data_IF_808627583028
#
_entry.id   IF_808627583028
#
_cell.length_a   1.000
_cell.length_b   1.000
_cell.length_c   1.000
_cell.angle_alpha   90.00
_cell.angle_beta   90.00
_cell.angle_gamma   90.00
#
_symmetry.space_group_name_H-M   'P 1'
#
loop_
_entity.id
_entity.type
_entity.pdbx_description
1 polymer ?
#
# COMPACT_ATOMS: atom_id res chain seq x y z
N UNK A 1 62.95 7.91 21.46
CA UNK A 1 63.03 7.03 22.49
C UNK A 1 61.29 6.94 23.05
N UNK A 2 60.56 5.94 22.80
CA UNK A 2 59.18 5.65 22.98
C UNK A 2 59.08 4.71 24.33
N UNK A 3 58.62 4.93 25.35
CA UNK A 3 58.23 3.99 26.39
C UNK A 3 57.30 2.91 26.11
N UNK A 4 57.32 1.91 26.84
CA UNK A 4 56.27 1.01 26.68
C UNK A 4 54.95 1.14 27.05
N UNK A 5 53.92 1.21 26.42
CA UNK A 5 52.35 1.33 26.77
C UNK A 5 52.19 -0.13 27.74
N UNK A 6 51.37 0.34 28.71
CA UNK A 6 51.05 -0.41 29.61
C UNK A 6 49.71 -0.54 29.17
N UNK A 7 48.94 -1.90 29.36
CA UNK A 7 47.49 -2.36 29.35
C UNK A 7 46.74 -1.70 30.60
N UNK A 8 45.68 -1.35 30.99
CA UNK A 8 44.91 -0.96 32.03
C UNK A 8 44.51 -2.53 32.41
N UNK A 9 44.45 -2.52 34.26
CA UNK A 9 44.04 -3.32 34.15
C UNK A 9 42.66 -4.02 34.57
N UNK A 10 41.81 -4.65 34.77
CA UNK A 10 40.55 -4.98 34.50
C UNK A 10 40.06 -4.58 36.00
N UNK A 11 39.03 -4.13 35.90
CA UNK A 11 38.17 -3.54 36.95
C UNK A 11 37.72 -4.92 37.98
N UNK A 12 37.73 -4.31 39.74
CA UNK A 12 37.91 -5.77 40.57
C UNK A 12 36.45 -6.37 40.70
N UNK A 13 35.86 -7.33 40.77
CA UNK A 13 34.51 -7.96 40.81
C UNK A 13 33.38 -7.09 41.54
N UNK A 14 34.39 -6.61 42.92
CA UNK A 14 33.39 -5.53 43.79
C UNK A 14 33.00 -3.72 43.16
N UNK A 15 33.61 -3.38 42.22
CA UNK A 15 33.06 -2.46 41.37
C UNK A 15 32.31 -3.08 40.32
N UNK A 16 32.48 -4.34 40.19
CA UNK A 16 31.31 -4.27 39.16
C UNK A 16 30.09 -4.54 39.67
N UNK A 17 29.99 -5.29 40.29
CA UNK A 17 28.49 -5.35 41.20
C UNK A 17 28.07 -3.98 41.81
N UNK A 18 28.29 -3.14 42.09
CA UNK A 18 28.23 -1.70 42.46
C UNK A 18 27.87 -0.85 41.00
N UNK A 19 28.32 -0.97 40.39
CA UNK A 19 27.96 -0.72 38.52
C UNK A 19 26.19 -1.40 38.16
N UNK A 20 26.36 -2.27 38.88
CA UNK A 20 24.90 -3.43 38.09
C UNK A 20 23.47 -3.03 39.11
N UNK A 21 24.21 -2.87 40.51
CA UNK A 21 22.76 -2.31 41.54
C UNK A 21 22.36 -0.59 41.24
N UNK A 22 23.25 0.41 40.48
CA UNK A 22 23.30 1.36 40.40
C UNK A 22 22.27 1.52 39.49
N UNK A 23 22.71 0.59 38.42
CA UNK A 23 21.75 0.69 37.13
C UNK A 23 20.28 -0.24 37.25
N UNK A 24 20.55 -1.12 38.04
CA UNK A 24 19.03 -1.70 38.68
C UNK A 24 18.23 0.04 39.52
N UNK A 25 19.06 0.71 40.42
CA UNK A 25 17.97 1.72 40.64
C UNK A 25 17.75 2.90 39.79
N UNK A 26 18.67 3.12 38.82
CA UNK A 26 17.76 3.98 37.73
C UNK A 26 16.89 3.57 36.67
N UNK A 27 17.03 2.09 36.59
CA UNK A 27 15.69 1.90 35.92
C UNK A 27 14.47 1.48 36.63
N UNK A 28 14.31 1.56 38.15
CA UNK A 28 13.47 1.44 38.35
C UNK A 28 13.15 3.12 38.80
N UNK A 29 13.69 3.98 38.83
CA UNK A 29 13.19 5.62 39.02
C UNK A 29 12.51 6.16 37.88
N UNK A 30 12.92 5.53 36.83
CA UNK A 30 12.47 6.03 35.43
C UNK A 30 11.15 5.19 34.93
N UNK A 31 10.18 5.15 35.99
CA UNK A 31 8.69 4.61 35.47
C UNK A 31 7.83 5.87 35.36
N UNK A 32 7.90 6.09 34.05
CA UNK A 32 6.84 7.57 33.23
C UNK A 32 5.59 6.65 33.40
N UNK A 33 4.26 7.34 34.39
CA UNK A 33 3.27 6.69 34.48
C UNK A 33 2.64 6.50 32.91
N UNK A 34 1.92 4.88 32.54
CA UNK A 34 0.99 4.51 31.87
C UNK A 34 0.43 5.71 31.19
N UNK A 35 0.19 6.39 30.06
CA UNK A 35 -0.47 7.02 28.98
C UNK A 35 -2.01 6.30 29.40
N UNK A 36 -2.33 7.53 30.27
CA UNK A 36 -4.11 7.16 30.11
C UNK A 36 -4.67 7.23 28.83
N UNK A 37 -5.57 6.88 28.71
CA UNK A 37 -6.83 6.25 27.36
C UNK A 37 -7.35 7.13 27.61
N UNK A 38 -7.44 8.30 26.23
CA UNK A 38 -8.15 9.16 26.46
C UNK A 38 -9.19 8.98 26.26
N UNK A 39 -10.49 9.70 26.59
CA UNK A 39 -11.48 9.53 26.82
C UNK A 39 -12.53 9.93 25.79
N UNK A 40 -13.51 9.53 24.94
CA UNK A 40 -13.94 9.62 23.50
C UNK A 40 -14.04 10.96 22.92
N UNK A 41 -14.53 11.89 23.43
CA UNK A 41 -14.56 12.95 23.44
C UNK A 41 -12.60 14.29 23.00
N UNK A 42 -11.55 13.14 23.38
CA UNK A 42 -10.66 13.72 22.74
C UNK A 42 -9.70 13.10 21.40
N UNK A 43 -10.60 11.83 21.18
CA UNK A 43 -10.42 11.43 19.74
C UNK A 43 -11.09 11.53 18.84
N UNK A 44 -12.30 12.83 19.41
CA UNK A 44 -13.19 13.45 17.97
C UNK A 44 -12.23 14.80 17.70
N UNK A 45 -11.66 15.47 19.01
CA UNK A 45 -11.33 16.81 18.48
C UNK A 45 -9.67 16.51 18.04
N UNK A 46 -8.70 15.45 18.20
CA UNK A 46 -8.12 14.88 17.65
C UNK A 46 -7.69 14.80 16.24
N UNK A 47 -8.83 14.28 16.00
CA UNK A 47 -9.47 13.96 14.70
C UNK A 47 -9.75 15.20 13.65
N UNK A 48 -10.60 15.96 14.05
CA UNK A 48 -10.75 17.56 13.24
C UNK A 48 -9.22 18.59 13.18
N UNK A 49 -8.31 18.33 14.32
CA UNK A 49 -7.32 18.75 13.73
C UNK A 49 -6.58 17.85 12.89
N UNK A 50 -6.54 16.67 12.84
CA UNK A 50 -5.20 16.66 11.71
C UNK A 50 -5.99 16.61 10.11
N UNK A 51 -7.12 17.33 10.16
CA UNK A 51 -7.72 17.25 8.90
C UNK A 51 -7.86 18.45 8.04
N UNK A 52 -7.08 19.53 9.41
CA UNK A 52 -6.44 21.05 8.95
C UNK A 52 -5.38 21.04 8.48
N UNK A 53 -4.50 20.14 8.85
CA UNK A 53 -2.99 19.79 8.68
C UNK A 53 -2.78 19.95 7.12
N UNK A 54 -1.80 20.75 6.83
CA UNK A 54 -1.01 20.78 5.80
C UNK A 54 -0.20 18.97 5.30
N UNK A 55 -0.48 18.18 6.20
CA UNK A 55 0.41 17.05 6.21
C UNK A 55 -0.69 16.25 5.60
N UNK A 56 -1.99 16.45 5.69
CA UNK A 56 -3.44 15.35 5.60
C UNK A 56 -3.91 15.97 4.07
N UNK A 57 -3.14 17.02 3.84
CA UNK A 57 -4.18 17.98 2.43
C UNK A 57 -3.12 16.64 1.32
N UNK A 58 -1.42 17.25 1.50
CA UNK A 58 -0.68 16.23 0.68
C UNK A 58 -0.71 15.25 0.62
N UNK A 59 -1.19 13.83 2.16
CA UNK A 59 -1.26 12.82 2.12
C UNK A 59 -2.47 12.31 1.26
N UNK A 60 -3.33 13.09 1.26
CA UNK A 60 -4.43 12.95 0.42
C UNK A 60 -4.58 13.57 -1.23
N UNK A 61 -3.63 14.23 -1.89
CA UNK A 61 -3.40 14.41 -2.66
C UNK A 61 -2.55 13.87 -3.53
N UNK A 62 -1.58 13.04 -2.81
CA UNK A 62 -0.44 11.85 -2.97
C UNK A 62 -1.39 10.79 -3.36
N UNK A 63 -2.69 10.11 -2.49
CA UNK A 63 -3.72 8.75 -2.77
C UNK A 63 -3.89 9.55 -4.10
N UNK A 64 -4.51 10.86 -4.43
CA UNK A 64 -5.16 10.58 -5.74
C UNK A 64 -4.23 10.80 -7.17
N UNK A 65 -3.05 11.43 -6.82
CA UNK A 65 -1.90 11.02 -7.63
C UNK A 65 -1.27 9.82 -8.38
N UNK A 66 -0.80 9.33 -7.08
CA UNK A 66 -0.72 7.61 -6.75
C UNK A 66 -1.41 7.04 -7.66
N UNK A 67 -3.13 6.72 -7.33
CA UNK A 67 -3.77 6.27 -7.73
C UNK A 67 -4.27 6.56 -9.48
N UNK A 68 -4.20 7.96 -9.53
CA UNK A 68 -4.21 8.37 -11.04
C UNK A 68 -3.14 7.85 -12.06
N UNK A 69 -1.84 7.76 -11.57
CA UNK A 69 -0.88 7.18 -12.26
C UNK A 69 -0.60 5.84 -12.38
N UNK A 70 -1.08 5.33 -11.70
CA UNK A 70 -0.73 3.51 -11.38
C UNK A 70 -2.37 3.03 -12.33
N UNK A 71 -3.14 3.94 -12.39
CA UNK A 71 -4.67 3.12 -13.35
C UNK A 71 -4.10 3.56 -14.44
N UNK A 72 -3.28 4.45 -14.89
CA UNK A 72 -2.72 5.07 -15.86
C UNK A 72 -1.97 4.67 -16.47
N UNK A 73 -0.92 3.74 -16.57
CA UNK A 73 -0.06 2.84 -16.83
C UNK A 73 -0.34 1.64 -16.82
N UNK A 74 -1.16 1.25 -15.32
CA UNK A 74 -1.81 -0.29 -15.53
C UNK A 74 -2.61 -0.40 -16.58
N UNK A 75 -3.71 0.27 -16.62
CA UNK A 75 -4.50 0.09 -18.24
C UNK A 75 -4.08 0.12 -19.45
N UNK A 76 -3.41 1.32 -19.35
CA UNK A 76 -2.78 1.69 -20.49
C UNK A 76 -1.62 0.21 -21.33
N UNK A 77 -0.87 0.07 -20.27
CA UNK A 77 0.14 -1.32 -20.59
C UNK A 77 -0.95 -2.61 -20.85
N UNK A 78 -1.99 -2.95 -20.36
CA UNK A 78 -2.79 -3.90 -20.56
C UNK A 78 -3.72 -3.86 -21.55
N UNK A 79 -3.76 -2.70 -22.80
CA UNK A 79 -4.45 -2.42 -23.99
C UNK A 79 -4.01 -3.61 -25.23
N UNK A 80 -5.00 -3.89 -25.89
CA UNK A 80 -4.85 -4.87 -26.65
C UNK A 80 -3.77 -3.96 -27.94
N UNK A 81 -2.50 -3.86 -27.97
CA UNK A 81 -1.95 -3.35 -29.11
C UNK A 81 -1.83 -4.01 -30.13
N UNK A 82 -2.10 -3.56 -31.25
CA UNK A 82 -2.40 -4.58 -32.42
C UNK A 82 -0.79 -4.58 -32.84
N UNK A 83 0.07 -4.43 -32.85
CA UNK A 83 1.36 -4.20 -33.19
C UNK A 83 2.41 -5.37 -32.23
N UNK A 84 2.16 -5.44 -31.05
CA UNK A 84 2.72 -6.03 -30.12
C UNK A 84 1.29 -6.33 -28.83
N UNK A 85 1.12 -7.30 -28.88
CA UNK A 85 -0.63 -7.91 -27.92
C UNK A 85 0.78 -7.88 -26.59
N UNK A 86 0.29 -7.62 -25.40
CA UNK A 86 0.73 -7.66 -24.13
C UNK A 86 0.91 -9.19 -23.18
N UNK A 87 1.92 -9.70 -22.91
CA UNK A 87 1.90 -10.99 -22.60
C UNK A 87 1.87 -10.96 -20.69
N UNK A 88 1.13 -11.96 -20.29
CA UNK A 88 0.53 -12.04 -18.71
C UNK A 88 1.62 -11.36 -18.01
N UNK A 89 3.41 -11.57 -17.94
CA UNK A 89 3.99 -10.95 -17.17
C UNK A 89 4.68 -9.67 -17.76
N UNK A 90 4.20 -9.47 -19.06
CA UNK A 90 4.53 -7.56 -19.21
C UNK A 90 3.31 -6.70 -18.40
N UNK A 91 2.33 -7.51 -18.62
CA UNK A 91 0.99 -6.69 -17.71
C UNK A 91 1.41 -6.84 -16.42
N UNK A 92 1.83 -8.25 -15.74
CA UNK A 92 1.65 -8.16 -14.29
C UNK A 92 3.34 -7.53 -13.97
N UNK A 93 4.34 -7.13 -14.71
CA UNK A 93 5.13 -6.33 -14.39
C UNK A 93 5.27 -5.08 -14.43
N UNK A 94 4.32 -4.38 -15.36
CA UNK A 94 3.60 -2.88 -15.64
C UNK A 94 2.86 -2.55 -14.35
N UNK A 95 1.72 -3.38 -13.85
CA UNK A 95 1.15 -2.83 -12.93
C UNK A 95 2.04 -3.30 -11.40
N UNK A 96 2.92 -4.41 -11.16
CA UNK A 96 3.86 -4.76 -10.39
C UNK A 96 4.46 -3.55 -9.86
N UNK A 97 5.33 -3.07 -10.63
CA UNK A 97 6.46 -1.95 -11.05
C UNK A 97 6.26 -0.45 -10.61
N UNK A 98 4.48 -0.13 -11.41
CA UNK A 98 4.01 0.85 -11.17
C UNK A 98 3.47 1.27 -9.43
N UNK A 99 3.42 -0.39 -8.91
CA UNK A 99 2.66 0.03 -7.23
C UNK A 99 4.07 0.48 -6.64
N UNK A 100 5.27 -0.56 -7.16
CA UNK A 100 6.75 -0.40 -6.34
C UNK A 100 7.17 1.04 -6.85
N UNK A 101 7.43 1.48 -7.64
CA UNK A 101 7.35 2.72 -8.33
C UNK A 101 6.82 3.94 -7.14
N UNK A 102 5.38 3.87 -7.16
CA UNK A 102 4.83 5.03 -6.74
C UNK A 102 4.86 4.94 -5.27
N UNK A 103 4.79 3.40 -4.27
CA UNK A 103 5.39 3.52 -3.09
C UNK A 103 6.42 4.09 -2.54
N UNK A 104 7.39 3.77 -3.21
CA UNK A 104 9.20 4.10 -3.35
C UNK A 104 8.81 5.66 -3.55
N UNK A 105 8.19 6.46 -4.28
CA UNK A 105 7.99 8.07 -4.73
C UNK A 105 7.22 8.77 -3.33
N UNK A 106 5.93 8.13 -3.07
CA UNK A 106 5.13 8.61 -2.50
C UNK A 106 4.77 8.19 -0.86
N UNK A 107 5.15 6.49 -0.46
CA UNK A 107 5.10 6.24 0.82
C UNK A 107 5.35 7.00 2.16
N UNK A 108 6.43 7.55 1.69
CA UNK A 108 6.46 8.89 2.93
C UNK A 108 5.54 9.60 2.77
N UNK A 109 4.81 10.31 2.35
CA UNK A 109 3.44 10.97 2.21
C UNK A 109 2.54 10.73 2.64
N UNK A 110 2.12 9.57 2.10
CA UNK A 110 0.64 9.13 2.45
C UNK A 110 0.79 7.90 3.02
N UNK A 111 1.84 7.15 3.20
CA UNK A 111 1.52 5.46 3.31
C UNK A 111 1.36 4.76 1.70
N UNK A 112 1.19 5.40 0.41
CA UNK A 112 0.89 5.15 -0.69
C UNK A 112 -0.11 3.63 -0.48
N UNK A 113 -1.38 3.86 -0.16
CA UNK A 113 -2.40 2.95 -0.22
C UNK A 113 -2.67 2.08 -1.39
N UNK A 114 -2.87 3.40 -2.65
CA UNK A 114 -3.11 3.24 -3.79
C UNK A 114 -4.58 2.41 -4.00
N UNK A 115 -5.31 2.27 -2.70
CA UNK A 115 -6.35 0.92 -2.98
C UNK A 115 -7.27 1.25 -2.37
N UNK A 116 -7.75 1.01 -2.38
CA UNK A 116 -9.34 1.01 -1.33
C UNK A 116 -9.46 -0.14 -0.28
N UNK A 117 -9.20 -1.66 -0.82
CA UNK A 117 -9.25 -2.05 0.36
C UNK A 117 -7.84 -2.55 0.99
N UNK A 118 -6.69 -2.06 0.50
CA UNK A 118 -5.52 -1.45 1.36
C UNK A 118 -6.34 -0.92 2.15
N UNK A 119 -6.72 0.19 1.99
CA UNK A 119 -7.04 1.28 3.12
C UNK A 119 -8.27 1.08 4.29
N UNK A 120 -8.75 0.03 3.61
CA UNK A 120 -10.07 -0.42 4.57
C UNK A 120 -8.86 -1.20 5.61
N UNK A 121 -8.18 -2.43 5.04
CA UNK A 121 -7.44 -3.39 5.71
C UNK A 121 -6.27 -2.50 6.63
N UNK A 122 -5.55 -1.34 6.61
CA UNK A 122 -5.19 -0.24 7.14
C UNK A 122 -6.54 -0.02 8.39
N UNK A 123 -7.63 0.44 7.96
CA UNK A 123 -8.03 1.06 9.14
C UNK A 123 -8.69 -0.15 10.18
N UNK A 124 -8.80 -1.37 9.77
CA UNK A 124 -9.41 -2.45 10.37
C UNK A 124 -8.18 -2.95 11.44
N UNK A 125 -6.34 -2.72 10.40
CA UNK A 125 -5.79 -3.04 11.85
C UNK A 125 -5.62 -1.85 12.71
N UNK A 126 -5.80 -1.02 12.78
CA UNK A 126 -5.90 0.38 13.46
C UNK A 126 -4.53 1.05 13.60
N UNK A 127 -3.84 1.02 11.93
CA UNK A 127 -2.86 2.01 11.37
C UNK A 127 -3.50 3.33 10.67
N UNK A 128 -4.74 3.59 10.39
CA UNK A 128 -5.52 5.21 10.14
C UNK A 128 -6.63 5.31 10.42
N UNK A 129 -7.18 6.69 10.87
CA UNK A 129 -8.11 7.26 11.42
C UNK A 129 -9.72 6.94 10.18
N UNK A 130 -10.70 6.78 11.01
CA UNK A 130 -11.64 6.57 10.13
C UNK A 130 -11.66 7.90 9.33
N UNK A 131 -11.42 8.88 9.58
CA UNK A 131 -11.64 10.04 8.73
C UNK A 131 -10.98 10.37 7.41
N UNK A 132 -9.35 9.68 7.41
CA UNK A 132 -8.32 9.55 6.77
C UNK A 132 -8.70 8.60 6.00
N UNK A 133 -9.07 7.36 6.15
CA UNK A 133 -9.41 6.51 5.55
C UNK A 133 -10.84 6.70 4.36
N UNK A 134 -11.28 7.27 4.80
CA UNK A 134 -12.66 7.88 4.31
C UNK A 134 -12.14 8.97 3.12
N UNK A 135 -11.69 9.82 3.35
CA UNK A 135 -10.45 11.08 2.46
C UNK A 135 -9.69 9.97 1.27
N UNK A 136 -8.68 8.98 2.05
CA UNK A 136 -8.11 8.07 1.17
C UNK A 136 -8.81 7.60 0.04
N UNK A 137 -9.73 6.37 0.47
CA UNK A 137 -10.83 6.10 -0.31
C UNK A 137 -11.43 6.84 -1.80
N UNK A 138 -12.23 7.90 -1.08
CA UNK A 138 -12.35 8.67 -2.20
C UNK A 138 -11.32 9.51 -2.97
N UNK A 139 -10.21 9.79 -2.88
CA UNK A 139 -9.43 10.31 -3.19
C UNK A 139 -8.65 9.30 -4.34
N UNK A 140 -8.55 8.13 -4.00
CA UNK A 140 -8.20 6.72 -4.50
C UNK A 140 -9.44 6.70 -6.13
N UNK A 141 -10.66 6.36 -5.56
CA UNK A 141 -11.50 6.57 -6.77
C UNK A 141 -11.38 7.76 -7.67
N UNK A 142 -11.59 8.86 -7.09
CA UNK A 142 -11.39 10.08 -7.68
C UNK A 142 -10.52 10.05 -8.76
N UNK A 143 -9.08 9.67 -8.22
CA UNK A 143 -7.60 9.48 -9.35
C UNK A 143 -7.39 8.55 -10.14
N UNK A 144 -8.32 7.23 -9.33
CA UNK A 144 -8.63 6.21 -10.70
C UNK A 144 -9.40 6.45 -11.75
N UNK A 145 -10.59 7.05 -11.44
CA UNK A 145 -11.22 7.69 -12.71
C UNK A 145 -10.64 8.55 -13.66
N UNK A 146 -9.79 9.73 -12.87
CA UNK A 146 -9.20 10.70 -13.88
C UNK A 146 -7.95 9.86 -14.66
N UNK A 147 -7.29 9.03 -13.89
CA UNK A 147 -6.25 7.98 -14.65
C UNK A 147 -6.68 7.19 -16.07
N UNK A 148 -8.08 6.75 -15.65
CA UNK A 148 -8.48 6.18 -17.21
C UNK A 148 -8.86 7.15 -17.83
N UNK A 149 -9.95 8.34 -17.37
CA UNK A 149 -10.38 9.21 -18.58
C UNK A 149 -9.55 10.05 -19.13
N UNK A 150 -7.86 10.67 -18.43
CA UNK A 150 -6.59 10.87 -19.34
C UNK A 150 -6.53 9.73 -20.12
N UNK A 151 -6.10 8.71 -20.19
CA UNK A 151 -5.71 6.94 -20.72
C UNK A 151 -6.57 7.09 -22.08
N UNK A 152 -7.90 7.15 -21.73
CA UNK A 152 -9.00 7.37 -22.74
C UNK A 152 -8.76 8.47 -23.47
N UNK A 153 -8.81 9.52 -23.62
CA UNK A 153 -8.30 10.95 -24.48
C UNK A 153 -6.98 10.72 -25.25
N UNK A 154 -6.16 10.01 -24.76
CA UNK A 154 -4.59 10.16 -25.44
C UNK A 154 -4.72 8.60 -26.47
N UNK A 155 -5.06 7.72 -25.94
CA UNK A 155 -5.59 6.53 -26.90
C UNK A 155 -5.85 6.82 -27.92
N UNK A 156 -5.53 5.89 -29.23
CA UNK A 156 -6.55 6.32 -30.52
C UNK A 156 -7.35 5.45 -30.32
N UNK A 157 -8.77 5.55 -30.84
CA UNK A 157 -10.44 5.02 -30.74
C UNK A 157 -10.05 3.50 -31.10
N UNK A 158 -9.05 3.14 -32.25
CA UNK A 158 -9.28 1.41 -32.38
C UNK A 158 -8.31 0.62 -31.33
N UNK A 159 -7.88 1.16 -30.55
CA UNK A 159 -6.62 0.59 -29.76
C UNK A 159 -7.69 0.51 -28.09
N UNK A 160 -8.50 1.88 -27.78
CA UNK A 160 -9.41 1.40 -27.12
C UNK A 160 -10.02 0.45 -26.10
N UNK A 161 -10.75 -0.47 -27.07
CA UNK A 161 -11.35 -1.40 -26.87
C UNK A 161 -12.19 -1.53 -25.41
N UNK A 162 -12.06 -2.29 -24.56
CA UNK A 162 -12.75 -2.19 -23.18
C UNK A 162 -12.26 -1.22 -22.11
N UNK A 163 -10.72 -0.52 -22.49
CA UNK A 163 -10.11 0.08 -21.83
C UNK A 163 -9.17 -0.79 -20.30
N UNK A 164 -9.06 -2.34 -20.93
CA UNK A 164 -8.73 -2.71 -19.90
C UNK A 164 -9.38 -3.70 -18.79
N UNK A 165 -11.15 -2.85 -18.53
CA UNK A 165 -12.00 -3.42 -17.70
C UNK A 165 -11.83 -4.65 -17.07
N UNK A 166 -11.82 -5.06 -15.76
CA UNK A 166 -11.74 -6.25 -15.26
C UNK A 166 -13.27 -7.32 -15.93
N UNK A 167 -12.93 -7.98 -15.87
CA UNK A 167 -14.35 -9.10 -16.27
C UNK A 167 -13.73 -10.53 -16.68
N UNK A 168 -14.96 -11.51 -16.25
CA UNK A 168 -15.00 -12.74 -15.55
C UNK A 168 -14.11 -13.57 -16.78
N UNK A 169 -13.24 -14.16 -16.88
CA UNK A 169 -12.05 -15.29 -17.69
C UNK A 169 -12.41 -16.53 -17.89
N UNK A 170 -11.96 -17.36 -19.06
CA UNK A 170 -11.85 -18.63 -19.20
C UNK A 170 -13.19 -19.34 -18.32
N UNK A 171 -14.25 -19.07 -18.86
CA UNK A 171 -15.55 -19.88 -18.02
C UNK A 171 -15.39 -19.73 -16.52
N UNK A 172 -15.11 -18.90 -16.05
CA UNK A 172 -14.96 -18.96 -14.87
C UNK A 172 -16.30 -18.50 -13.72
N UNK A 173 -16.72 -18.89 -12.77
CA UNK A 173 -17.98 -18.27 -12.46
C UNK A 173 -17.58 -17.13 -11.42
N UNK A 174 -18.24 -16.65 -11.19
CA UNK A 174 -18.77 -15.32 -10.03
C UNK A 174 -17.99 -15.34 -8.70
N UNK A 175 -18.33 -17.34 -8.20
CA UNK A 175 -18.24 -17.27 -7.02
C UNK A 175 -16.47 -18.17 -6.91
N UNK A 176 -16.09 -18.54 -8.19
CA UNK A 176 -14.33 -19.17 -7.97
C UNK A 176 -13.75 -17.41 -8.18
N UNK A 177 -14.29 -16.30 -8.98
CA UNK A 177 -13.38 -15.41 -9.02
C UNK A 177 -13.48 -14.26 -8.08
N UNK A 178 -14.52 -14.52 -7.04
CA UNK A 178 -14.56 -13.64 -5.96
C UNK A 178 -13.21 -14.21 -4.65
N UNK A 179 -13.56 -15.86 -4.75
CA UNK A 179 -12.78 -16.65 -3.85
C UNK A 179 -11.25 -16.33 -4.11
N UNK A 180 -10.72 -16.26 -5.88
CA UNK A 180 -9.05 -16.09 -6.66
C UNK A 180 -8.97 -14.60 -5.78
N UNK A 181 -9.72 -13.38 -6.21
CA UNK A 181 -9.35 -11.88 -5.83
C UNK A 181 -9.64 -12.34 -4.04
N UNK A 182 -10.52 -12.37 -3.21
CA UNK A 182 -9.78 -12.84 -1.81
C UNK A 182 -8.81 -13.19 -1.30
N UNK A 183 -8.01 -14.21 -1.99
CA UNK A 183 -6.72 -14.75 -2.07
C UNK A 183 -5.56 -13.51 -3.21
N UNK A 184 -6.04 -13.39 -3.67
CA UNK A 184 -4.93 -12.08 -4.41
C UNK A 184 -4.48 -10.83 -3.54
N UNK A 185 -5.76 -10.58 -2.82
CA UNK A 185 -5.35 -8.72 -2.05
C UNK A 185 -5.15 -9.30 -0.78
N UNK A 186 -5.07 -10.83 -0.14
CA UNK A 186 -4.71 -11.42 1.31
C UNK A 186 -3.38 -11.12 1.25
N UNK A 187 -2.81 -11.70 -0.25
CA UNK A 187 -1.27 -12.11 0.26
C UNK A 187 -0.93 -10.63 0.07
N UNK A 188 -1.48 -9.77 -0.91
CA UNK A 188 -0.78 -8.61 -0.86
C UNK A 188 -1.09 -7.69 0.69
N UNK A 189 -2.20 -7.70 1.39
CA UNK A 189 -1.67 -6.84 2.51
C UNK A 189 -1.01 -7.64 3.10
N UNK A 190 -1.09 -9.18 3.14
CA UNK A 190 -0.35 -9.61 4.06
C UNK A 190 1.27 -9.17 4.25
N UNK A 191 2.05 -9.21 2.59
CA UNK A 191 3.40 -7.91 1.89
C UNK A 191 3.17 -6.79 2.98
N UNK A 192 2.23 -5.97 2.68
CA UNK A 192 2.44 -5.08 2.85
C UNK A 192 2.42 -4.15 4.28
N UNK A 193 1.41 -5.38 5.40
CA UNK A 193 1.83 -4.82 6.56
C UNK A 193 3.02 -5.59 7.45
N UNK A 194 3.74 -6.51 6.19
CA UNK A 194 5.23 -7.32 7.09
C UNK A 194 6.38 -6.41 6.11
N UNK A 195 5.84 -5.29 5.41
CA UNK A 195 6.67 -4.68 4.91
C UNK A 195 7.15 -3.29 5.71
N UNK A 196 5.94 -2.85 6.23
CA UNK A 196 5.47 -1.82 6.68
C UNK A 196 5.90 -1.54 8.10
N UNK A 197 5.78 -3.10 9.02
CA UNK A 197 5.64 -3.02 10.48
C UNK A 197 7.26 -2.51 10.92
N UNK A 198 6.85 -1.55 11.74
CA UNK A 198 8.05 -0.94 12.45
C UNK A 198 8.52 -1.91 13.78
N UNK A 199 7.87 -2.94 14.12
CA UNK A 199 8.82 -4.09 14.67
C UNK A 199 9.47 -4.78 14.51
N UNK A 200 9.80 -4.69 12.98
CA UNK A 200 10.26 -5.56 12.24
C UNK A 200 11.95 -5.25 11.89
N UNK A 201 12.84 -5.83 13.16
CA UNK A 201 14.15 -5.22 13.78
C UNK A 201 15.01 -6.17 12.67
N UNK A 202 14.73 -7.04 12.05
CA UNK A 202 15.71 -7.98 10.23
C UNK A 202 15.64 -6.88 9.66
N UNK A 203 16.57 -6.82 8.81
CA UNK A 203 16.75 -6.09 7.55
C UNK A 203 15.37 -6.17 6.60
N UNK A 204 14.42 -5.18 6.58
CA UNK A 204 13.46 -5.11 6.12
C UNK A 204 13.35 -5.53 4.54
N UNK A 205 14.35 -5.09 4.24
CA UNK A 205 15.36 -4.95 2.49
C UNK A 205 14.73 -3.83 1.68
N UNK A 206 13.76 -4.23 0.73
CA UNK A 206 13.30 -3.12 -0.11
C UNK A 206 11.46 -3.40 0.07
N UNK A 207 11.13 -2.53 0.75
CA UNK A 207 9.94 -2.57 1.24
C UNK A 207 8.64 -2.51 -0.36
N UNK A 208 9.01 -1.15 -0.71
CA UNK A 208 8.42 -0.80 -1.99
C UNK A 208 8.84 -2.09 -3.28
N UNK A 209 9.62 -2.15 -3.34
CA UNK A 209 9.98 -3.53 -4.42
C UNK A 209 8.70 -4.94 -4.09
N UNK A 210 9.10 -5.39 -2.43
CA UNK A 210 8.42 -6.32 -2.12
C UNK A 210 7.00 -5.88 -2.43
N UNK A 211 6.60 -4.62 -2.24
CA UNK A 211 5.03 -4.50 -2.58
C UNK A 211 4.79 -4.79 -3.81
N UNK A 212 5.60 -4.36 -4.47
CA UNK A 212 5.53 -4.28 -6.39
C UNK A 212 5.37 -5.66 -6.55
N UNK A 213 6.51 -5.99 -6.54
CA UNK A 213 6.54 -7.72 -6.58
C UNK A 213 5.21 -8.63 -6.30
N UNK A 214 4.79 -8.09 -4.75
CA UNK A 214 3.41 -9.04 -4.84
C UNK A 214 2.27 -8.46 -5.78
N UNK A 215 1.97 -7.23 -5.68
CA UNK A 215 1.22 -7.19 -7.06
C UNK A 215 1.37 -8.11 -8.15
N UNK A 216 2.68 -7.66 -8.47
CA UNK A 216 3.17 -8.59 -9.86
C UNK A 216 2.79 -9.90 -9.89
N UNK A 217 2.63 -10.63 -8.98
CA UNK A 217 2.57 -12.60 -8.40
C UNK A 217 1.12 -12.26 -8.24
N UNK A 218 0.37 -11.78 -7.89
CA UNK A 218 -1.27 -11.14 -7.97
C UNK A 218 -1.30 -11.72 -9.37
N UNK A 219 -1.12 -10.57 -10.08
CA UNK A 219 -1.42 -10.34 -11.88
C UNK A 219 -0.56 -11.51 -12.60
N UNK A 220 0.04 -12.31 -11.94
CA UNK A 220 0.31 -13.54 -12.87
C UNK A 220 -0.98 -14.81 -12.62
N UNK A 221 -1.06 -14.90 -11.76
CA UNK A 221 -2.40 -15.74 -11.40
C UNK A 221 -3.49 -14.82 -12.06
N UNK A 222 -4.09 -13.71 -11.25
CA UNK A 222 -5.38 -13.06 -11.36
C UNK A 222 -5.88 -12.91 -13.42
N UNK A 223 -4.94 -12.37 -13.83
CA UNK A 223 -5.25 -12.38 -14.81
C UNK A 223 -5.90 -13.22 -15.92
N UNK A 224 -5.69 -14.70 -15.41
CA UNK A 224 -6.48 -15.63 -15.96
C UNK A 224 -8.10 -15.96 -15.49
N UNK A 225 -8.29 -14.86 -14.58
CA UNK A 225 -9.76 -15.28 -13.78
C UNK A 225 -10.60 -13.91 -13.97
N UNK A 226 -10.08 -12.77 -14.14
CA UNK A 226 -10.90 -11.65 -13.82
C UNK A 226 -10.17 -10.45 -14.68
N UNK A 227 -8.93 -10.44 -14.96
CA UNK A 227 -8.16 -9.70 -15.23
C UNK A 227 -7.30 -9.01 -14.27
N UNK A 228 -7.25 -9.96 -13.11
CA UNK A 228 -6.28 -9.55 -11.54
C UNK A 228 -7.14 -7.89 -11.22
N UNK A 229 -7.92 -7.79 -10.30
CA UNK A 229 -8.25 -6.43 -9.47
C UNK A 229 -7.32 -6.20 -9.05
N UNK A 230 -7.39 -7.15 -7.62
CA UNK A 230 -6.94 -6.42 -6.33
C UNK A 230 -7.33 -5.21 -5.55
N UNK A 231 -7.98 -4.64 -6.28
CA UNK A 231 -8.16 -3.15 -6.14
C UNK A 231 -9.58 -2.65 -6.69
N UNK A 232 -10.34 -2.22 -5.63
CA UNK A 232 -11.31 -1.87 -5.97
C UNK A 232 -12.00 -0.24 -6.95
N UNK A 233 -10.71 0.72 -6.69
CA UNK A 233 -10.21 1.98 -7.40
C UNK A 233 -9.97 1.96 -9.11
N UNK A 234 -9.36 0.77 -9.62
CA UNK A 234 -8.86 0.08 -10.33
C UNK A 234 -9.88 -0.29 -11.27
N UNK A 235 -10.70 -0.80 -10.47
CA UNK A 235 -11.94 -1.79 -11.49
C UNK A 235 -13.00 -0.87 -11.64
N UNK A 236 -12.95 -0.13 -10.68
CA UNK A 236 -14.35 0.88 -11.11
C UNK A 236 -14.06 2.08 -11.83
N UNK A 237 -12.71 2.57 -12.34
CA UNK A 237 -12.20 3.75 -12.97
C UNK A 237 -12.79 3.29 -14.89
N UNK A 238 -12.40 1.65 -15.02
CA UNK A 238 -12.69 1.71 -16.56
C UNK A 238 -14.19 1.25 -16.57
N UNK A 239 -14.98 0.67 -15.83
CA UNK A 239 -16.10 0.85 -15.57
C UNK A 239 -16.72 1.65 -15.76
N UNK A 240 -16.44 2.93 -15.02
CA UNK A 240 -16.98 4.45 -15.24
C UNK A 240 -17.10 4.75 -16.56
N UNK A 241 -16.07 4.88 -16.84
CA UNK A 241 -15.57 5.43 -18.78
C UNK A 241 -16.04 4.59 -19.24
N UNK A 242 -16.25 3.83 -19.94
CA UNK A 242 -16.74 2.61 -20.67
C UNK A 242 -18.04 2.44 -20.32
N UNK A 243 -18.69 2.42 -19.39
CA UNK A 243 -19.86 1.98 -19.11
C UNK A 243 -20.53 0.67 -18.79
N UNK A 244 -19.13 -0.24 -18.49
CA UNK A 244 -18.85 -1.83 -18.48
C UNK A 244 -19.26 -2.18 -16.76
N UNK A 245 -20.39 -2.93 -16.47
CA UNK A 245 -20.55 -3.25 -14.96
C UNK A 245 -20.67 -4.87 -14.83
N UNK A 246 -20.13 -5.37 -15.73
CA UNK A 246 -20.61 -7.17 -15.62
C UNK A 246 -19.73 -7.05 -14.40
N UNK A 247 -20.56 -8.22 -13.78
CA UNK A 247 -19.76 -9.00 -12.28
C UNK A 247 -19.30 -8.36 -11.71
N UNK A 248 -19.37 -7.00 -11.58
CA UNK A 248 -18.62 -5.75 -10.67
C UNK A 248 -18.41 -5.93 -9.67
N UNK A 249 -18.93 -6.32 -8.59
CA UNK A 249 -19.48 -6.94 -7.28
C UNK A 249 -18.34 -7.82 -6.77
N UNK A 250 -17.90 -8.35 -7.74
CA UNK A 250 -16.60 -9.32 -7.48
C UNK A 250 -15.59 -9.08 -7.44
N UNK A 251 -15.10 -7.40 -7.88
CA UNK A 251 -14.08 -6.61 -7.94
C UNK A 251 -14.10 -5.22 -7.14
N UNK A 252 -15.34 -5.56 -6.41
CA UNK A 252 -15.77 -4.23 -5.60
C UNK A 252 -15.39 -4.31 -3.99
#
# INVERSE_FOLDING_TARGET
MEGPYKCPRPASPETLRERQTDRRRESESCKLPAPETPGPAHGRLRSMWELRSIAFSRAVLAEFLATLLFVFFGLGSALNWPQALPSVLQIAMAFGLAIGTLVQALGHVSGAHINPAVTVACLVGCHVSFLRAVFYVAAQLLGAVAGAALLHEITPPDIRGDLAVNALSNNSTAGQAVTVELFLTLQLVLCIFASTDERRGDNVGTPALSIGFSVALGHLLGIHYTGCSMNPARSLAPAIVTGKFDDHWVMA
#
